data_IF_286814044169
#
_entry.id   IF_286814044169
#
_cell.length_a   1.000
_cell.length_b   1.000
_cell.length_c   1.000
_cell.angle_alpha   90.00
_cell.angle_beta   90.00
_cell.angle_gamma   90.00
#
_symmetry.space_group_name_H-M   'P 1'
#
loop_
_entity.id
_entity.type
_entity.pdbx_description
1 polymer ?
#
# COMPACT_ATOMS: atom_id res chain seq x y z
N UNK A 1 23.34 7.92 -48.19
CA UNK A 1 22.64 9.75 -47.66
C UNK A 1 23.15 9.70 -46.09
N UNK A 2 24.32 9.73 -45.68
CA UNK A 2 24.30 10.02 -44.46
C UNK A 2 24.27 11.31 -43.95
N UNK A 3 23.30 11.83 -42.76
CA UNK A 3 23.67 13.50 -42.80
C UNK A 3 23.21 13.62 -41.15
N UNK A 4 24.15 13.68 -40.89
CA UNK A 4 24.88 14.55 -39.68
C UNK A 4 23.20 14.91 -38.53
N UNK A 5 23.14 13.99 -37.20
CA UNK A 5 22.65 14.28 -35.91
C UNK A 5 23.63 15.06 -35.26
N UNK A 6 24.85 15.50 -35.24
CA UNK A 6 25.73 16.06 -34.07
C UNK A 6 25.94 17.56 -33.63
N UNK A 7 24.38 18.08 -34.61
CA UNK A 7 24.38 19.43 -33.96
C UNK A 7 23.51 19.92 -33.37
N UNK A 8 22.31 19.05 -32.13
CA UNK A 8 21.52 19.41 -31.58
C UNK A 8 21.98 19.29 -29.98
N UNK A 9 23.53 18.59 -29.86
CA UNK A 9 23.97 18.53 -28.68
C UNK A 9 24.92 19.96 -27.46
N UNK A 10 24.87 20.63 -28.59
CA UNK A 10 25.45 21.83 -28.31
C UNK A 10 24.78 22.79 -27.62
N UNK A 11 23.68 23.16 -27.61
CA UNK A 11 22.99 24.15 -27.07
C UNK A 11 22.30 23.91 -26.26
N UNK A 12 22.30 22.58 -25.28
CA UNK A 12 21.81 22.55 -24.17
C UNK A 12 22.62 22.49 -22.84
N UNK A 13 24.01 23.17 -22.99
CA UNK A 13 24.69 22.96 -21.93
C UNK A 13 25.27 24.13 -21.38
N UNK A 14 24.51 25.34 -21.72
CA UNK A 14 25.04 26.97 -21.16
C UNK A 14 23.80 27.54 -20.58
N UNK A 15 22.96 26.78 -19.90
CA UNK A 15 21.89 27.14 -18.58
C UNK A 15 21.97 26.94 -17.71
N UNK A 16 22.95 26.73 -17.25
CA UNK A 16 22.74 26.13 -15.28
C UNK A 16 24.05 26.73 -15.22
N UNK A 17 24.06 27.78 -14.79
CA UNK A 17 25.11 28.33 -14.03
C UNK A 17 24.54 29.91 -13.48
N UNK A 18 23.88 29.95 -12.45
CA UNK A 18 23.72 31.27 -11.77
C UNK A 18 22.46 30.74 -11.06
N UNK A 19 22.77 30.22 -9.78
CA UNK A 19 21.98 30.71 -8.44
C UNK A 19 22.34 30.11 -7.28
N UNK A 20 23.62 30.66 -6.45
CA UNK A 20 23.85 30.58 -5.23
C UNK A 20 23.71 31.88 -4.71
N UNK A 21 22.98 32.00 -3.71
CA UNK A 21 23.22 32.73 -2.73
C UNK A 21 22.20 33.07 -1.80
N UNK A 22 22.05 32.61 -0.40
CA UNK A 22 21.19 33.00 0.72
C UNK A 22 21.01 32.02 1.68
N UNK A 23 22.73 32.03 2.64
CA UNK A 23 22.38 31.41 3.99
C UNK A 23 21.30 32.67 4.47
N UNK A 24 20.18 32.59 5.38
CA UNK A 24 20.12 33.62 6.09
C UNK A 24 19.80 32.48 7.74
N UNK A 25 20.47 32.35 8.66
CA UNK A 25 20.57 32.06 10.41
C UNK A 25 19.23 33.04 10.65
N UNK A 26 18.35 32.72 11.05
CA UNK A 26 17.72 33.42 12.43
C UNK A 26 17.44 32.36 13.25
N UNK A 27 18.48 33.25 14.50
CA UNK A 27 18.16 32.66 15.96
C UNK A 27 17.63 33.59 16.60
N UNK A 28 16.70 33.25 17.35
CA UNK A 28 15.88 33.95 18.51
C UNK A 28 15.38 32.77 19.26
N UNK A 29 15.78 31.89 20.88
CA UNK A 29 15.67 33.45 21.68
C UNK A 29 14.99 32.41 23.13
N UNK A 30 15.46 32.10 23.88
CA UNK A 30 15.00 31.56 25.18
C UNK A 30 14.07 32.44 25.69
N UNK A 31 12.59 32.15 26.39
CA UNK A 31 12.39 32.75 27.27
C UNK A 31 11.43 31.63 28.14
N UNK A 32 12.45 31.03 29.31
CA UNK A 32 11.18 30.59 30.81
C UNK A 32 10.21 31.39 31.21
N UNK A 33 9.19 30.71 30.97
CA UNK A 33 8.12 30.73 32.41
C UNK A 33 7.70 29.42 32.58
N UNK A 34 7.91 29.29 33.89
CA UNK A 34 7.49 28.12 35.17
C UNK A 34 6.21 28.60 35.82
N UNK A 35 5.21 28.47 35.58
CA UNK A 35 4.68 28.23 36.89
C UNK A 35 4.19 26.46 37.27
N UNK A 36 4.25 26.43 38.21
CA UNK A 36 3.96 25.42 39.22
C UNK A 36 2.93 25.53 39.41
N UNK A 37 1.43 25.18 39.63
CA UNK A 37 0.74 24.68 40.85
C UNK A 37 -0.16 23.36 40.81
N UNK A 38 0.33 22.88 41.58
CA UNK A 38 0.33 21.72 42.74
C UNK A 38 -1.47 22.16 42.88
N UNK A 39 -2.40 21.12 42.73
CA UNK A 39 -3.41 21.05 44.05
C UNK A 39 -4.38 19.47 43.75
N UNK A 40 -3.95 18.51 44.67
CA UNK A 40 -4.78 17.72 44.73
C UNK A 40 -6.41 17.70 45.23
N UNK A 41 -7.22 16.86 44.71
CA UNK A 41 -8.43 16.16 45.91
C UNK A 41 -8.49 14.82 45.45
N UNK A 42 -8.35 14.24 46.54
CA UNK A 42 -8.65 12.84 46.84
C UNK A 42 -10.58 13.14 47.15
N UNK A 43 -11.09 11.52 46.65
CA UNK A 43 -12.42 11.29 47.07
C UNK A 43 -13.06 10.43 45.86
N UNK A 44 -12.86 9.24 46.44
CA UNK A 44 -13.69 8.56 47.71
C UNK A 44 -14.98 7.96 47.09
N UNK A 45 -15.59 6.63 47.25
CA UNK A 45 -16.30 5.66 47.53
C UNK A 45 -17.57 5.77 46.60
N UNK A 46 -18.22 4.82 46.17
CA UNK A 46 -18.38 3.76 46.85
C UNK A 46 -20.16 3.20 46.19
N UNK A 47 -20.59 2.04 46.52
CA UNK A 47 -21.90 1.04 46.49
C UNK A 47 -22.38 0.76 45.37
N UNK A 48 -21.90 -0.49 44.79
CA UNK A 48 -23.15 -2.01 45.28
C UNK A 48 -24.29 -1.83 43.97
N UNK A 49 -24.37 -3.47 44.30
CA UNK A 49 -24.96 -4.14 43.36
C UNK A 49 -26.70 -3.98 43.03
N UNK A 50 -27.20 -4.26 41.86
CA UNK A 50 -27.91 -5.23 41.97
C UNK A 50 -28.16 -6.59 40.44
N UNK A 51 -28.35 -7.77 41.02
CA UNK A 51 -28.32 -8.66 40.80
C UNK A 51 -29.84 -8.74 39.65
N UNK A 52 -29.96 -9.68 38.67
CA UNK A 52 -31.19 -9.70 38.13
C UNK A 52 -31.21 -10.84 37.10
N UNK A 53 -31.06 -12.19 37.21
CA UNK A 53 -31.47 -12.90 36.82
C UNK A 53 -32.37 -13.24 35.78
N UNK A 54 -32.48 -13.37 33.92
CA UNK A 54 -33.85 -13.68 33.40
C UNK A 54 -33.45 -14.27 32.49
N UNK A 55 -33.34 -15.94 32.13
CA UNK A 55 -32.90 -16.72 31.18
C UNK A 55 -34.00 -16.02 30.23
N UNK A 56 -33.82 -16.64 28.73
CA UNK A 56 -34.44 -16.86 27.57
C UNK A 56 -33.45 -17.60 26.79
N UNK A 57 -34.14 -18.77 26.39
CA UNK A 57 -33.37 -19.62 25.50
C UNK A 57 -34.18 -18.77 24.16
N UNK A 58 -32.80 -18.48 23.10
CA UNK A 58 -33.44 -18.34 21.76
C UNK A 58 -32.42 -19.09 20.84
N UNK A 59 -32.69 -20.15 20.31
CA UNK A 59 -31.98 -20.43 19.16
C UNK A 59 -32.25 -19.63 17.59
N UNK A 60 -31.33 -19.26 17.47
CA UNK A 60 -31.01 -18.75 16.03
C UNK A 60 -30.25 -18.00 15.15
N UNK A 61 -29.34 -19.17 14.45
CA UNK A 61 -29.03 -18.68 13.16
C UNK A 61 -27.58 -18.29 13.72
N UNK A 62 -26.96 -19.21 13.19
CA UNK A 62 -25.43 -18.95 12.91
C UNK A 62 -25.56 -18.23 11.77
N UNK A 63 -25.43 -17.16 11.76
CA UNK A 63 -25.05 -16.40 10.26
C UNK A 63 -23.60 -16.03 9.61
N UNK A 64 -22.62 -17.38 9.93
CA UNK A 64 -21.89 -17.49 9.02
C UNK A 64 -21.64 -16.32 7.85
N UNK A 65 -21.15 -15.30 8.11
CA UNK A 65 -21.28 -14.25 6.89
C UNK A 65 -19.69 -14.54 6.63
N UNK A 66 -19.97 -15.66 5.70
CA UNK A 66 -18.72 -16.12 4.94
C UNK A 66 -18.69 -14.90 3.36
N UNK A 67 -18.20 -13.73 3.90
CA UNK A 67 -17.33 -12.80 2.66
C UNK A 67 -16.24 -13.80 1.65
N UNK A 68 -16.96 -14.79 1.46
CA UNK A 68 -16.57 -15.35 0.47
C UNK A 68 -16.66 -14.66 -1.01
N UNK A 69 -15.10 -13.57 -1.25
CA UNK A 69 -15.01 -13.25 -2.46
C UNK A 69 -15.40 -13.89 -3.30
N UNK A 70 -16.02 -13.78 -4.29
CA UNK A 70 -15.90 -14.61 -5.87
C UNK A 70 -14.68 -14.73 -6.20
N UNK A 71 -14.26 -16.06 -5.89
CA UNK A 71 -13.09 -16.68 -6.27
C UNK A 71 -13.69 -16.94 -8.08
N UNK A 72 -13.01 -15.42 -8.48
CA UNK A 72 -13.17 -15.73 -10.23
C UNK A 72 -12.12 -16.70 -10.42
N UNK A 73 -12.87 -17.73 -10.92
CA UNK A 73 -11.91 -19.06 -11.27
C UNK A 73 -10.71 -19.12 -12.18
N UNK A 74 -9.43 -18.79 -11.02
CA UNK A 74 -8.23 -18.57 -11.88
C UNK A 74 -7.23 -18.68 -13.04
N UNK A 75 -8.14 -20.54 -12.90
CA UNK A 75 -7.72 -21.55 -13.66
C UNK A 75 -7.89 -21.18 -15.57
N UNK A 76 -8.91 -20.88 -15.44
CA UNK A 76 -9.46 -20.13 -16.68
C UNK A 76 -8.43 -19.01 -17.98
N UNK A 77 -7.63 -18.03 -16.70
CA UNK A 77 -7.85 -16.58 -17.04
C UNK A 77 -6.70 -17.02 -18.01
N UNK A 78 -6.49 -17.02 -19.67
CA UNK A 78 -5.35 -16.97 -20.53
C UNK A 78 -4.27 -15.68 -20.38
N UNK A 79 -3.27 -15.90 -19.94
CA UNK A 79 -2.17 -15.13 -19.34
C UNK A 79 -1.88 -13.81 -20.65
N UNK A 80 -2.84 -14.16 -21.83
CA UNK A 80 -2.66 -13.30 -22.62
C UNK A 80 -3.55 -11.77 -22.60
N UNK A 81 -4.35 -12.33 -21.90
CA UNK A 81 -5.99 -11.44 -21.22
C UNK A 81 -5.42 -10.48 -20.31
N UNK A 82 -4.20 -10.64 -19.34
CA UNK A 82 -3.62 -9.63 -18.31
C UNK A 82 -3.02 -9.03 -18.39
N UNK A 83 -3.11 -7.66 -18.26
CA UNK A 83 -2.42 -6.13 -18.79
C UNK A 83 -0.89 -6.71 -17.74
N UNK A 84 0.47 -5.68 -17.96
CA UNK A 84 1.04 -5.20 -17.22
C UNK A 84 1.05 -4.24 -16.36
N UNK A 85 2.06 -4.48 -15.43
CA UNK A 85 2.04 -3.41 -14.72
C UNK A 85 1.84 -1.81 -15.34
N UNK A 86 2.66 -1.70 -16.24
CA UNK A 86 2.93 -0.76 -17.20
C UNK A 86 1.80 -0.23 -18.05
N UNK A 87 0.85 -1.47 -18.60
CA UNK A 87 -0.59 -1.24 -19.23
C UNK A 87 -1.60 -0.76 -18.06
N UNK A 88 -1.40 -1.08 -16.82
CA UNK A 88 -2.67 -0.95 -15.69
C UNK A 88 -2.43 0.22 -15.26
N UNK A 89 -0.85 0.80 -15.49
CA UNK A 89 -0.77 2.41 -14.86
C UNK A 89 -1.30 3.34 -16.08
N UNK A 90 -0.83 3.02 -16.95
CA UNK A 90 -1.05 4.16 -18.42
C UNK A 90 -2.41 4.26 -18.59
N UNK A 91 -3.51 2.90 -18.88
CA UNK A 91 -5.03 2.95 -19.19
C UNK A 91 -6.17 2.95 -17.98
N UNK A 92 -6.74 4.23 -18.53
CA UNK A 92 -8.17 4.29 -17.51
C UNK A 92 -8.94 3.24 -17.80
N UNK A 93 -9.10 2.29 -16.63
CA UNK A 93 -9.82 1.33 -16.91
C UNK A 93 -11.18 1.47 -15.90
N UNK A 94 -12.06 0.77 -16.59
CA UNK A 94 -13.65 0.99 -16.17
C UNK A 94 -13.96 -0.70 -14.86
N UNK A 95 -14.62 -0.68 -14.21
CA UNK A 95 -14.30 -2.16 -13.62
C UNK A 95 -13.16 -2.94 -13.02
N UNK A 96 -13.39 -4.07 -13.11
CA UNK A 96 -12.62 -4.89 -12.53
C UNK A 96 -11.63 -5.79 -13.69
N UNK A 97 -10.45 -6.17 -13.49
CA UNK A 97 -9.18 -6.21 -14.72
C UNK A 97 -8.65 -7.47 -13.91
N UNK A 98 -7.40 -8.36 -14.93
CA UNK A 98 -6.44 -9.00 -14.18
C UNK A 98 -5.13 -7.98 -14.18
N UNK A 99 -4.04 -8.02 -13.56
CA UNK A 99 -2.71 -7.29 -14.15
C UNK A 99 -2.10 -8.49 -13.23
N UNK A 100 -0.75 -8.52 -13.72
CA UNK A 100 0.00 -9.27 -13.54
C UNK A 100 1.54 -8.52 -13.41
N UNK A 101 2.40 -8.98 -12.85
CA UNK A 101 3.53 -8.95 -11.95
C UNK A 101 4.18 -9.61 -11.19
N UNK A 102 5.59 -8.93 -10.80
CA UNK A 102 6.54 -9.59 -9.92
C UNK A 102 6.13 -8.61 -8.84
N UNK A 103 6.15 -9.56 -7.35
CA UNK A 103 6.31 -8.89 -6.43
C UNK A 103 7.65 -8.36 -5.78
N UNK A 104 7.76 -7.06 -5.79
CA UNK A 104 8.95 -6.31 -5.30
C UNK A 104 9.54 -5.59 -4.22
N UNK A 105 8.25 -5.77 -3.35
CA UNK A 105 8.52 -5.18 -1.98
C UNK A 105 7.00 -4.78 -1.22
N UNK A 106 7.11 -4.40 -0.16
CA UNK A 106 6.05 -4.10 0.60
C UNK A 106 5.80 -2.17 0.82
N UNK A 107 4.13 -1.88 1.57
CA UNK A 107 4.35 -0.64 1.31
C UNK A 107 3.23 -0.18 2.42
N UNK A 108 3.20 0.61 3.06
CA UNK A 108 2.36 1.56 4.46
C UNK A 108 2.08 3.29 4.24
N UNK A 109 0.80 3.42 4.80
CA UNK A 109 0.53 4.67 4.36
C UNK A 109 0.48 5.56 2.93
N UNK A 110 1.77 5.82 2.45
CA UNK A 110 1.76 6.08 1.16
C UNK A 110 3.09 5.38 0.14
N UNK A 111 3.56 5.35 -1.00
CA UNK A 111 4.39 4.79 -1.67
C UNK A 111 5.92 5.41 -0.96
N UNK A 112 5.84 7.07 -0.30
CA UNK A 112 7.01 7.25 0.16
C UNK A 112 7.86 6.11 0.78
N UNK A 113 6.71 5.38 1.77
CA UNK A 113 6.81 4.16 2.90
C UNK A 113 7.12 2.57 2.21
N UNK A 114 7.87 2.80 0.85
CA UNK A 114 7.87 1.63 -0.10
C UNK A 114 9.20 0.47 0.20
N UNK A 115 9.29 -0.46 0.82
CA UNK A 115 10.30 -1.10 1.01
C UNK A 115 10.29 -2.31 0.01
N UNK A 116 11.92 -2.15 -0.45
CA UNK A 116 12.08 -2.99 -1.65
C UNK A 116 13.14 -4.14 -1.30
N UNK A 117 13.42 -4.44 -0.28
CA UNK A 117 14.37 -5.18 1.05
C UNK A 117 13.61 -5.68 2.02
N UNK A 118 14.20 -7.32 1.88
CA UNK A 118 13.26 -7.95 3.18
C UNK A 118 14.62 -7.67 4.60
N UNK A 119 14.60 -8.18 5.82
CA UNK A 119 13.13 -8.06 5.92
C UNK A 119 11.77 -7.01 6.17
N UNK A 120 10.67 -7.46 5.61
CA UNK A 120 9.26 -6.61 5.54
C UNK A 120 8.68 -6.16 6.97
N UNK A 121 8.13 -4.67 6.99
CA UNK A 121 7.53 -4.79 8.51
C UNK A 121 5.95 -4.33 8.21
N UNK A 122 5.56 -4.57 6.85
CA UNK A 122 4.56 -3.50 6.52
C UNK A 122 3.41 -5.07 5.86
N UNK A 123 2.39 -5.90 6.77
CA UNK A 123 1.51 -6.40 5.94
C UNK A 123 0.28 -5.81 5.68
N UNK A 124 -0.14 -4.65 4.97
CA UNK A 124 -0.87 -3.74 4.42
C UNK A 124 -1.15 -3.88 2.94
N UNK A 125 -0.18 -3.86 2.40
CA UNK A 125 0.01 -4.10 0.63
C UNK A 125 1.53 -4.36 0.31
N UNK A 126 1.42 -4.89 -0.78
CA UNK A 126 2.55 -5.14 -1.53
C UNK A 126 2.71 -4.43 -2.50
N UNK A 127 3.77 -4.37 -3.30
CA UNK A 127 4.13 -3.49 -4.47
C UNK A 127 4.34 -4.59 -5.52
N UNK A 128 3.65 -4.50 -6.97
CA UNK A 128 3.89 -5.61 -7.95
C UNK A 128 4.17 -4.45 -8.92
N UNK A 129 5.54 -4.62 -9.71
CA UNK A 129 6.15 -4.35 -11.11
C UNK A 129 6.01 -5.24 -12.22
N UNK A 130 6.63 -4.76 -13.62
CA UNK A 130 6.79 -5.95 -15.00
C UNK A 130 8.39 -6.16 -14.42
N UNK A 131 8.66 -6.35 -13.74
CA UNK A 131 10.39 -6.75 -13.53
C UNK A 131 11.21 -6.90 -12.22
N UNK A 132 11.08 -8.50 -11.85
CA UNK A 132 11.54 -8.30 -10.91
C UNK A 132 13.32 -7.27 -10.20
N UNK A 133 12.89 -7.75 -8.88
CA UNK A 133 13.24 -6.53 -8.46
C UNK A 133 13.54 -5.24 -8.66
N UNK A 134 12.46 -4.20 -9.56
CA UNK A 134 12.22 -3.18 -9.47
C UNK A 134 12.41 -2.06 -8.35
N UNK A 135 12.83 -1.38 -8.12
CA UNK A 135 12.54 -0.32 -6.80
C UNK A 135 12.48 1.37 -7.39
N UNK A 136 11.85 1.37 -8.33
CA UNK A 136 11.55 2.93 -9.05
C UNK A 136 10.08 2.58 -8.15
N UNK A 137 9.88 3.59 -7.96
CA UNK A 137 8.10 3.58 -7.61
C UNK A 137 7.44 4.40 -8.29
N UNK A 138 7.62 5.19 -9.12
CA UNK A 138 7.26 4.83 -10.02
C UNK A 138 6.35 4.50 -11.23
N UNK A 139 7.32 3.18 -11.19
CA UNK A 139 7.16 2.12 -12.01
C UNK A 139 6.01 0.72 -11.27
N UNK A 140 5.62 0.84 -10.29
CA UNK A 140 5.01 0.03 -9.39
C UNK A 140 3.80 0.42 -9.07
N UNK A 141 2.87 -0.56 -8.87
CA UNK A 141 1.32 -0.43 -8.42
C UNK A 141 1.74 -1.32 -6.82
N UNK A 142 0.36 -0.23 -6.13
CA UNK A 142 0.36 -0.85 -4.62
C UNK A 142 -0.94 -2.06 -5.01
N UNK A 143 -1.13 -2.91 -4.38
CA UNK A 143 -1.73 -4.22 -3.70
C UNK A 143 -2.11 -4.00 -2.20
N UNK A 144 -3.73 -3.33 -2.24
CA UNK A 144 -3.97 -3.74 -1.23
C UNK A 144 -4.08 -4.90 -0.10
N UNK A 145 -4.04 -5.19 0.97
CA UNK A 145 -4.17 -6.46 2.05
C UNK A 145 -4.93 -6.28 3.13
N UNK A 146 -6.20 -6.28 2.80
CA UNK A 146 -6.82 -5.90 4.22
C UNK A 146 -7.07 -6.66 4.74
N UNK A 147 -7.07 -6.70 6.04
CA UNK A 147 -6.90 -6.86 7.43
C UNK A 147 -8.52 -7.91 7.63
N UNK A 148 -7.71 -9.73 7.45
CA UNK A 148 -9.28 -10.44 7.83
C UNK A 148 -9.63 -11.00 6.26
N UNK A 149 -9.10 -10.76 5.61
CA UNK A 149 -9.08 -11.35 4.33
C UNK A 149 -8.13 -12.34 3.80
N UNK A 150 -8.34 -13.42 3.23
CA UNK A 150 -7.49 -14.72 2.68
C UNK A 150 -6.26 -13.74 2.14
N UNK A 151 -6.33 -13.03 1.04
CA UNK A 151 -5.53 -12.85 0.20
C UNK A 151 -4.21 -12.20 0.76
N UNK A 152 -4.59 -11.01 2.35
CA UNK A 152 -4.01 -11.20 3.69
C UNK A 152 -2.84 -12.01 4.11
N UNK A 153 -3.71 -13.08 4.38
CA UNK A 153 -2.90 -14.31 4.83
C UNK A 153 -2.42 -14.82 3.76
N UNK A 154 -2.36 -14.99 2.30
CA UNK A 154 -1.56 -15.71 1.35
C UNK A 154 0.04 -14.61 0.91
N UNK A 155 -0.95 -13.65 0.69
CA UNK A 155 0.33 -12.79 0.19
C UNK A 155 1.07 -11.72 0.76
N UNK A 156 0.80 -11.31 2.60
CA UNK A 156 1.71 -10.46 2.96
C UNK A 156 3.58 -11.02 2.95
N UNK A 157 3.87 -10.22 2.75
CA UNK A 157 5.57 -10.22 3.12
C UNK A 157 5.85 -10.55 4.45
N UNK A 158 5.56 -10.19 5.43
CA UNK A 158 5.83 -10.52 6.66
C UNK A 158 5.59 -11.55 7.06
N UNK A 159 4.44 -12.18 7.27
CA UNK A 159 4.24 -13.77 7.07
C UNK A 159 4.92 -14.54 6.08
N UNK A 160 5.12 -14.36 5.05
CA UNK A 160 5.42 -15.15 3.74
C UNK A 160 6.17 -14.02 2.59
N UNK A 161 7.65 -14.17 3.78
CA UNK A 161 8.34 -13.60 2.71
C UNK A 161 9.35 -14.10 1.50
N UNK A 162 8.78 -15.58 1.33
CA UNK A 162 8.65 -16.30 -0.30
C UNK A 162 8.39 -15.67 -0.85
N UNK A 163 7.28 -15.46 -1.02
CA UNK A 163 6.66 -14.24 -1.78
C UNK A 163 7.18 -13.23 -2.80
N UNK A 164 8.27 -12.69 -2.27
CA UNK A 164 9.11 -11.84 -2.78
C UNK A 164 9.82 -12.11 -3.71
N UNK A 165 9.89 -11.72 -4.73
CA UNK A 165 10.30 -11.98 -6.41
C UNK A 165 9.28 -12.67 -6.98
N UNK A 166 8.29 -13.30 -6.49
CA UNK A 166 7.73 -14.17 -7.14
C UNK A 166 6.65 -13.74 -7.88
N UNK A 167 5.94 -13.70 -9.54
CA UNK A 167 4.88 -13.63 -10.51
C UNK A 167 3.81 -13.80 -9.72
N UNK A 168 2.77 -12.79 -9.95
CA UNK A 168 1.51 -12.70 -9.17
C UNK A 168 0.60 -12.14 -10.38
N UNK A 169 -0.73 -12.91 -10.31
CA UNK A 169 -1.87 -12.04 -10.79
C UNK A 169 -2.83 -11.59 -9.71
N UNK A 170 -3.51 -10.40 -10.58
CA UNK A 170 -4.30 -9.74 -9.15
C UNK A 170 -5.81 -9.79 -10.16
N UNK A 171 -6.58 -9.97 -9.60
CA UNK A 171 -7.98 -8.98 -10.04
C UNK A 171 -8.71 -8.61 -9.23
N UNK A 172 -8.85 -6.90 -9.58
CA UNK A 172 -9.79 -6.13 -8.61
C UNK A 172 -9.96 -4.43 -9.93
N UNK A 173 -10.11 -3.44 -9.15
CA UNK A 173 -10.79 -2.39 -9.72
C UNK A 173 -9.30 -1.50 -9.29
N UNK A 174 -9.12 -0.73 -10.75
CA UNK A 174 -8.14 0.56 -10.59
C UNK A 174 -8.47 1.33 -9.30
N UNK A 175 -7.60 1.60 -9.11
CA UNK A 175 -8.04 3.04 -8.26
C UNK A 175 -6.68 3.76 -7.59
N UNK A 176 -6.59 4.58 -7.07
CA UNK A 176 -5.52 5.31 -6.27
C UNK A 176 -5.74 4.85 -4.82
N UNK A 177 -4.75 4.04 -4.50
CA UNK A 177 -4.00 3.46 -3.33
C UNK A 177 -2.90 3.80 -2.78
N UNK A 178 -2.26 4.36 -1.65
CA UNK A 178 -1.15 4.66 -0.98
C UNK A 178 -0.69 6.05 -1.94
N UNK A 179 -1.18 6.31 -2.19
CA UNK A 179 -1.48 7.74 -3.46
C UNK A 179 -0.91 7.25 -4.57
N UNK A 180 -0.44 6.03 -5.36
CA UNK A 180 -0.32 5.94 -6.76
C UNK A 180 -1.46 5.10 -7.04
N UNK A 181 -1.71 4.62 -8.24
CA UNK A 181 -2.46 3.58 -9.22
C UNK A 181 -2.02 2.37 -8.39
N UNK A 182 -3.17 1.22 -8.46
CA UNK A 182 -2.98 0.45 -7.85
C UNK A 182 -4.60 -0.74 -7.13
N UNK A 183 -4.79 -1.75 -6.66
CA UNK A 183 -5.69 -2.01 -6.00
C UNK A 183 -5.90 -2.17 -5.00
N UNK A 184 -7.35 -1.31 -4.13
CA UNK A 184 -7.24 -1.21 -2.60
C UNK A 184 -7.44 -2.61 -2.26
N UNK A 185 -8.83 -3.29 -2.76
CA UNK A 185 -9.67 -4.42 -1.86
C UNK A 185 -9.01 -5.44 -3.67
N UNK A 186 -8.30 -6.43 -3.62
CA UNK A 186 -8.08 -7.97 -4.23
C UNK A 186 -9.76 -8.40 -4.03
N UNK A 187 -9.78 -9.32 -5.33
CA UNK A 187 -11.23 -10.57 -5.14
C UNK A 187 -10.68 -11.16 -5.91
N UNK A 188 -9.36 -11.77 -6.87
CA UNK A 188 -8.57 -12.73 -6.95
C UNK A 188 -7.44 -12.40 -7.11
N UNK A 189 -6.67 -13.41 -6.94
CA UNK A 189 -5.57 -13.65 -7.21
C UNK A 189 -4.59 -15.09 -7.21
N UNK A 190 -3.48 -14.86 -7.93
CA UNK A 190 -2.83 -16.50 -8.37
C UNK A 190 -1.39 -16.04 -8.40
N UNK A 191 -0.19 -17.17 -7.52
CA UNK A 191 1.06 -17.23 -7.27
C UNK A 191 1.14 -18.08 -8.34
N UNK A 192 2.55 -17.76 -9.22
CA UNK A 192 3.06 -18.71 -9.86
C UNK A 192 4.69 -19.25 -9.73
#
# INVERSE_FOLDING_TARGET
MKRNNCLFFIFLSLAISLMTVGCEKGYYGEELTKTDNTEETEGAEDSDDDDSQGGDEGEGSEGTGDNGGSQGSVDDVDEGDMLTVEQFMTQTLTGQTWVVGYVVGACSKTINNADFEPPFEYPQAILLADHPGETNKEKVITIGLPSGYKVRKELNLVDHPENYGKRVAIYGEQTTYLKVIGIKKPEGWKVY
#
